data_IF_216751086103
#
_entry.id   IF_216751086103
#
_cell.length_a   1.000
_cell.length_b   1.000
_cell.length_c   1.000
_cell.angle_alpha   90.00
_cell.angle_beta   90.00
_cell.angle_gamma   90.00
#
_symmetry.space_group_name_H-M   'P 1'
#
loop_
_entity.id
_entity.type
_entity.pdbx_description
1 polymer ?
#
# COMPACT_ATOMS: atom_id res chain seq x y z
N UNK A 1 -14.12 -0.28 -11.01
CA UNK A 1 -13.93 0.70 -10.74
C UNK A 1 -12.76 0.64 -9.89
N UNK A 2 -11.25 1.62 -10.13
CA UNK A 2 -10.25 1.51 -9.55
C UNK A 2 -10.41 2.44 -7.90
N UNK A 3 -10.14 1.43 -7.21
CA UNK A 3 -10.69 1.78 -5.82
C UNK A 3 -9.16 2.96 -5.47
N UNK A 4 -10.16 4.13 -5.05
CA UNK A 4 -9.39 4.94 -4.46
C UNK A 4 -8.69 4.73 -3.04
N UNK A 5 -7.38 5.40 -3.34
CA UNK A 5 -6.71 5.59 -1.80
C UNK A 5 -6.98 6.48 -1.01
N UNK A 6 -7.04 6.23 0.11
CA UNK A 6 -7.57 7.63 1.08
C UNK A 6 -6.29 8.00 2.06
N UNK A 7 -5.98 8.84 1.94
CA UNK A 7 -4.80 9.27 2.56
C UNK A 7 -5.14 9.74 4.12
N UNK A 8 -4.87 9.11 5.45
CA UNK A 8 -5.33 8.85 6.77
C UNK A 8 -5.28 9.96 7.33
N UNK A 9 -4.20 10.95 6.90
CA UNK A 9 -3.72 12.12 7.70
C UNK A 9 -4.92 14.01 7.23
N UNK A 10 -4.94 13.84 6.08
CA UNK A 10 -5.57 14.98 5.09
C UNK A 10 -7.20 14.46 4.48
N UNK A 11 -7.31 13.58 4.61
CA UNK A 11 -8.67 12.64 4.08
C UNK A 11 -8.51 12.77 2.45
N UNK A 12 -7.70 13.75 2.09
CA UNK A 12 -7.18 13.14 0.52
C UNK A 12 -8.04 12.24 -0.26
N UNK A 13 -8.67 11.48 -1.24
CA UNK A 13 -8.93 10.41 -1.73
C UNK A 13 -8.54 11.03 -3.38
N UNK A 14 -7.68 9.73 -3.80
CA UNK A 14 -7.06 9.80 -5.07
C UNK A 14 -6.40 8.21 -5.97
N UNK A 15 -6.24 8.05 -6.83
CA UNK A 15 -6.24 6.60 -7.79
C UNK A 15 -4.26 6.48 -7.25
N UNK A 16 -3.92 5.42 -7.34
CA UNK A 16 -2.69 5.02 -6.72
C UNK A 16 -1.46 5.80 -7.92
N UNK A 17 -1.44 5.97 -9.14
CA UNK A 17 -0.99 6.64 -9.81
C UNK A 17 -1.03 8.57 -9.36
N UNK A 18 -1.70 8.94 -8.78
CA UNK A 18 -1.67 10.25 -8.27
C UNK A 18 -0.91 10.23 -7.08
N UNK A 19 -0.15 8.78 -6.61
CA UNK A 19 0.57 9.04 -5.16
C UNK A 19 1.67 8.69 -5.73
N UNK A 20 3.25 9.28 -5.21
CA UNK A 20 4.23 9.38 -5.46
C UNK A 20 4.57 7.66 -4.25
N UNK A 21 5.11 6.55 -5.11
CA UNK A 21 5.52 5.37 -4.53
C UNK A 21 6.90 6.12 -4.74
N UNK A 22 7.07 5.01 -2.99
CA UNK A 22 8.52 5.90 -2.25
C UNK A 22 9.33 4.33 -1.86
N UNK A 23 8.57 3.71 -1.58
CA UNK A 23 9.40 2.07 -1.12
C UNK A 23 7.75 0.74 -1.49
N UNK A 24 8.57 -0.02 -2.14
CA UNK A 24 7.88 -1.65 -2.26
C UNK A 24 8.70 -2.29 -1.30
N UNK A 25 8.08 -3.10 -0.48
CA UNK A 25 9.06 -4.51 -0.04
C UNK A 25 7.92 -5.09 0.66
N UNK A 26 8.95 -6.84 0.39
CA UNK A 26 8.10 -7.68 0.49
C UNK A 26 9.08 -8.50 1.42
N UNK A 27 8.13 -8.62 2.45
CA UNK A 27 8.62 -9.20 3.91
C UNK A 27 8.06 -10.93 4.16
N UNK A 28 8.80 -12.09 3.53
CA UNK A 28 8.56 -12.85 3.99
C UNK A 28 8.01 -13.50 5.23
N UNK A 29 6.77 -14.16 5.98
CA UNK A 29 7.57 -14.68 6.56
C UNK A 29 7.17 -16.25 7.24
N UNK A 30 8.29 -17.11 7.16
CA UNK A 30 8.29 -18.11 7.00
C UNK A 30 7.52 -19.23 8.03
N UNK A 31 7.24 -18.37 9.27
CA UNK A 31 6.50 -19.25 10.30
C UNK A 31 5.03 -19.18 9.94
N UNK A 32 4.65 -18.49 9.03
CA UNK A 32 3.02 -18.42 9.06
C UNK A 32 2.60 -18.53 7.41
N UNK A 33 3.71 -19.42 6.65
CA UNK A 33 3.41 -19.47 5.25
C UNK A 33 3.30 -18.27 4.57
N UNK A 34 2.92 -17.08 4.80
CA UNK A 34 2.40 -15.91 4.41
C UNK A 34 3.41 -14.64 4.12
N UNK A 35 3.40 -14.29 2.87
CA UNK A 35 3.87 -13.14 2.68
C UNK A 35 3.02 -12.12 2.64
N UNK A 36 3.51 -11.00 3.59
CA UNK A 36 3.42 -9.85 3.56
C UNK A 36 3.99 -8.69 2.72
N UNK A 37 3.44 -8.15 2.01
CA UNK A 37 3.91 -7.10 0.63
C UNK A 37 3.43 -5.82 1.64
N UNK A 38 4.08 -4.99 1.47
CA UNK A 38 3.76 -3.51 2.14
C UNK A 38 4.50 -2.50 0.87
N UNK A 39 3.68 -1.30 0.73
CA UNK A 39 3.76 -0.07 0.02
C UNK A 39 4.06 1.02 0.94
N UNK A 40 4.59 1.83 0.59
CA UNK A 40 4.62 3.45 0.90
C UNK A 40 4.68 3.84 -0.08
N UNK A 41 3.72 4.89 0.22
CA UNK A 41 2.82 5.94 -0.86
C UNK A 41 3.18 7.51 -0.19
N UNK A 42 3.44 8.73 -0.87
CA UNK A 42 3.52 9.71 -0.22
C UNK A 42 2.55 10.49 -0.86
N UNK A 43 1.56 10.97 -0.57
CA UNK A 43 0.38 12.10 -0.20
C UNK A 43 0.86 13.20 -1.23
N UNK A 44 0.17 13.92 -2.17
CA UNK A 44 0.36 14.82 -3.18
C UNK A 44 -0.52 16.04 -2.19
N UNK A 45 -0.93 15.93 -1.54
CA UNK A 45 -1.46 17.50 -0.97
C UNK A 45 -0.94 17.39 0.44
N UNK A 46 -0.54 16.54 1.46
CA UNK A 46 -0.44 16.97 2.79
C UNK A 46 1.47 16.13 2.84
N UNK A 47 1.87 15.55 1.62
CA UNK A 47 3.36 14.94 1.72
C UNK A 47 3.35 14.09 2.67
N UNK A 48 2.95 13.80 3.34
CA UNK A 48 2.79 12.22 4.43
C UNK A 48 2.77 11.45 3.79
N UNK A 49 3.64 10.11 4.75
CA UNK A 49 4.11 8.78 4.15
C UNK A 49 2.27 7.81 4.69
N UNK A 50 1.67 7.27 3.24
CA UNK A 50 0.78 6.11 3.83
C UNK A 50 1.21 5.14 3.21
N UNK A 51 1.19 3.82 4.63
CA UNK A 51 1.86 2.52 4.48
C UNK A 51 0.86 1.76 4.20
N UNK A 52 0.43 1.38 2.81
CA UNK A 52 -0.70 0.20 2.61
C UNK A 52 0.46 -1.41 2.44
N UNK A 53 -0.45 -2.43 3.15
CA UNK A 53 -0.01 -3.53 3.99
C UNK A 53 -0.67 -4.67 2.88
N UNK A 54 -0.34 -5.43 1.80
CA UNK A 54 -0.91 -6.65 1.27
C UNK A 54 -0.63 -7.12 1.90
N UNK A 55 -1.66 -8.04 2.73
CA UNK A 55 -1.70 -9.62 2.84
C UNK A 55 -1.76 -10.47 1.98
N UNK A 56 -1.12 -11.71 1.20
CA UNK A 56 -0.60 -12.35 0.45
C UNK A 56 -0.88 -13.82 1.17
N UNK A 57 -2.45 -14.14 1.75
CA UNK A 57 -3.12 -15.37 1.93
C UNK A 57 -2.68 -16.46 0.74
N UNK A 58 -1.84 -17.08 0.71
CA UNK A 58 -1.38 -18.01 -0.48
C UNK A 58 -1.18 -17.77 -1.43
N UNK A 59 -0.11 -16.63 -1.59
CA UNK A 59 0.93 -16.21 -3.09
C UNK A 59 0.18 -16.09 -4.18
N UNK A 60 -1.33 -15.53 -4.14
CA UNK A 60 -1.87 -14.90 -5.10
C UNK A 60 -2.42 -13.03 -4.55
N UNK A 61 -1.57 -12.51 -5.63
CA UNK A 61 -1.70 -10.86 -5.20
C UNK A 61 -3.21 -10.38 -5.62
N UNK A 62 -4.25 -10.52 -4.09
CA UNK A 62 -5.41 -10.13 -4.60
C UNK A 62 -5.23 -8.75 -4.78
N UNK A 63 -6.09 -8.02 -6.10
CA UNK A 63 -5.76 -7.27 -6.70
C UNK A 63 -6.81 -6.16 -6.48
#
# INVERSE_FOLDING_TARGET
MKSAYVCPACQWSGSEQSFVTKILSIMYRPKHDNIQAFKQIKCPKCHNLVTIIFETLDGTIVK
#
